data_IF_733289815250
#
_entry.id   IF_733289815250
#
_cell.length_a   1.000
_cell.length_b   1.000
_cell.length_c   1.000
_cell.angle_alpha   90.00
_cell.angle_beta   90.00
_cell.angle_gamma   90.00
#
_symmetry.space_group_name_H-M   'P 1'
#
loop_
_entity.id
_entity.type
_entity.pdbx_description
1 polymer ?
#
# COMPACT_ATOMS: atom_id res chain seq x y z
N UNK A 1 -5.29 -24.86 -10.33
CA UNK A 1 -5.58 -24.52 -8.97
C UNK A 1 -4.68 -24.45 -8.07
N UNK A 2 -3.44 -25.21 -7.66
CA UNK A 2 -2.55 -25.43 -7.10
C UNK A 2 -1.88 -24.15 -7.00
N UNK A 3 -1.46 -23.32 -8.48
CA UNK A 3 -0.43 -22.09 -8.25
C UNK A 3 -1.13 -20.87 -7.42
N UNK A 4 -1.98 -21.00 -6.84
CA UNK A 4 -2.78 -19.90 -6.14
C UNK A 4 -2.27 -20.39 -4.32
N UNK A 5 -2.51 -21.73 -3.91
CA UNK A 5 -2.37 -21.92 -2.65
C UNK A 5 -1.46 -21.09 -2.24
N UNK A 6 0.27 -21.24 -2.46
CA UNK A 6 1.17 -20.22 -1.86
C UNK A 6 0.70 -18.79 -1.85
N UNK A 7 0.10 -18.16 -2.69
CA UNK A 7 0.04 -16.74 -2.18
C UNK A 7 -1.53 -16.41 -1.68
N UNK A 8 -2.21 -17.20 -1.44
CA UNK A 8 -3.32 -17.03 0.04
C UNK A 8 -3.02 -17.75 0.94
N UNK A 9 -1.74 -18.24 1.52
CA UNK A 9 -1.75 -18.79 2.04
C UNK A 9 -0.93 -17.86 2.68
N UNK A 10 0.06 -17.40 2.00
CA UNK A 10 0.99 -15.85 2.40
C UNK A 10 -0.12 -14.72 2.98
N UNK A 11 -0.57 -14.32 1.97
CA UNK A 11 -1.95 -13.56 2.38
C UNK A 11 -2.22 -13.98 3.90
N UNK A 12 -2.87 -14.65 4.42
CA UNK A 12 -3.25 -15.06 5.46
C UNK A 12 -2.63 -15.05 6.56
N UNK A 13 -1.06 -15.50 6.34
CA UNK A 13 -0.61 -15.07 7.61
C UNK A 13 0.37 -14.22 7.90
N UNK A 14 -0.07 -13.02 6.90
CA UNK A 14 0.07 -11.71 6.94
C UNK A 14 -0.83 -11.32 7.64
N UNK A 15 -2.07 -11.36 7.54
CA UNK A 15 -2.99 -10.46 8.07
C UNK A 15 -3.51 -11.38 9.16
N UNK A 16 -3.35 -12.55 9.46
CA UNK A 16 -3.67 -12.83 10.55
C UNK A 16 -2.32 -12.23 12.00
N UNK A 17 -1.25 -11.82 11.25
CA UNK A 17 -0.10 -11.51 12.02
C UNK A 17 -0.26 -9.89 12.45
N UNK A 18 -0.82 -9.40 11.18
CA UNK A 18 -0.85 -7.69 11.15
C UNK A 18 -2.60 -7.28 12.04
N UNK A 19 -3.12 -8.22 12.19
CA UNK A 19 -4.62 -8.50 13.27
C UNK A 19 -3.97 -8.35 14.78
N UNK A 20 -2.97 -8.53 14.99
CA UNK A 20 -2.48 -8.61 16.10
C UNK A 20 -2.52 -7.50 16.40
N UNK A 21 -1.84 -6.00 15.79
CA UNK A 21 -1.70 -5.04 16.02
C UNK A 21 -2.84 -4.30 16.62
N UNK A 22 -4.19 -4.65 15.68
CA UNK A 22 -5.66 -4.25 15.88
C UNK A 22 -5.61 -4.62 17.16
N UNK A 23 -5.97 -5.93 17.05
CA UNK A 23 -6.31 -6.85 18.78
C UNK A 23 -5.65 -5.96 20.03
N UNK A 24 -4.42 -5.56 19.87
CA UNK A 24 -3.66 -4.54 20.93
C UNK A 24 -4.42 -3.40 21.40
N UNK A 25 -4.54 -2.80 20.10
CA UNK A 25 -5.41 -1.67 20.61
C UNK A 25 -6.33 -1.24 20.53
N UNK A 26 -6.86 -1.84 20.35
CA UNK A 26 -8.60 -1.96 20.53
C UNK A 26 -9.32 -3.74 20.74
N UNK A 27 -10.18 -3.16 22.01
CA UNK A 27 -10.99 -4.81 22.10
C UNK A 27 -12.44 -4.82 21.59
N UNK A 28 -12.63 -4.12 20.77
CA UNK A 28 -13.97 -3.22 20.31
C UNK A 28 -14.20 -4.48 19.07
N UNK A 29 -15.05 -5.20 19.01
CA UNK A 29 -15.41 -6.99 18.05
C UNK A 29 -15.87 -6.54 16.92
N UNK A 30 -16.78 -5.26 16.96
CA UNK A 30 -16.95 -4.54 15.71
C UNK A 30 -15.89 -3.90 14.77
N UNK A 31 -14.70 -3.52 15.33
CA UNK A 31 -13.50 -2.99 14.72
C UNK A 31 -12.87 -4.14 14.28
N UNK A 32 -12.75 -5.32 15.04
CA UNK A 32 -12.08 -6.73 14.81
C UNK A 32 -13.40 -7.48 13.49
N UNK A 33 -14.26 -7.37 12.95
CA UNK A 33 -15.53 -7.54 12.28
C UNK A 33 -14.92 -6.95 11.38
N UNK A 34 -14.98 -5.66 11.67
CA UNK A 34 -14.70 -4.73 9.86
C UNK A 34 -13.25 -5.13 9.52
N UNK A 35 -12.37 -5.75 10.41
CA UNK A 35 -10.89 -5.87 9.50
C UNK A 35 -11.08 -6.84 8.91
N UNK A 36 -11.81 -8.37 9.53
CA UNK A 36 -11.91 -9.42 9.36
C UNK A 36 -12.80 -9.40 7.55
N UNK A 37 -13.94 -8.68 7.66
CA UNK A 37 -14.66 -8.58 6.52
C UNK A 37 -13.93 -8.24 5.61
N UNK A 38 -13.08 -6.81 5.71
CA UNK A 38 -12.15 -5.55 4.90
C UNK A 38 -11.21 -6.76 4.08
N UNK A 39 -10.43 -7.64 5.10
CA UNK A 39 -9.26 -8.44 4.40
C UNK A 39 -10.31 -9.53 3.40
N UNK A 40 -10.80 -10.36 3.60
CA UNK A 40 -11.97 -11.49 3.09
C UNK A 40 -12.16 -10.59 1.52
N UNK A 41 -13.14 -9.65 1.53
CA UNK A 41 -13.17 -8.94 0.33
C UNK A 41 -11.94 -8.48 -0.13
N UNK A 42 -11.04 -7.73 0.25
CA UNK A 42 -9.90 -7.81 -0.51
C UNK A 42 -9.05 -8.72 -1.44
N UNK A 43 -9.69 -9.81 -0.57
CA UNK A 43 -9.25 -11.24 -0.91
C UNK A 43 -9.61 -11.85 -2.52
N UNK A 44 -10.93 -11.35 -1.91
CA UNK A 44 -11.58 -11.79 -3.51
C UNK A 44 -11.56 -11.25 -4.33
N UNK A 45 -11.53 -10.01 -4.25
CA UNK A 45 -11.34 -8.74 -4.98
C UNK A 45 -10.01 -9.12 -6.01
N UNK A 46 -9.10 -9.41 -5.03
CA UNK A 46 -7.48 -9.82 -5.73
C UNK A 46 -7.33 -11.27 -6.42
N UNK A 47 -8.44 -12.13 -6.17
CA UNK A 47 -8.36 -13.38 -6.50
C UNK A 47 -9.25 -13.23 -8.02
N UNK A 48 -10.53 -12.17 -7.85
CA UNK A 48 -11.37 -12.06 -8.86
C UNK A 48 -10.37 -11.18 -10.26
N UNK A 49 -10.09 -10.18 -9.54
CA UNK A 49 -8.85 -9.17 -10.42
C UNK A 49 -7.62 -9.81 -11.10
N UNK A 50 -6.85 -10.68 -10.24
CA UNK A 50 -5.30 -11.54 -11.21
C UNK A 50 -6.05 -13.05 -11.52
N UNK A 51 -7.47 -13.29 -11.95
CA UNK A 51 -8.02 -14.50 -12.34
C UNK A 51 -8.07 -14.37 -13.95
N UNK A 52 -8.99 -13.03 -13.71
CA UNK A 52 -9.55 -12.69 -15.24
C UNK A 52 -8.91 -12.44 -16.25
N UNK A 53 -9.43 -12.75 -17.17
CA UNK A 53 -8.30 -12.80 -18.33
C UNK A 53 -7.99 -11.39 -18.71
N UNK A 54 -8.63 -10.31 -18.64
CA UNK A 54 -8.86 -8.97 -18.79
C UNK A 54 -8.03 -8.22 -17.71
N UNK A 55 -7.22 -8.42 -16.77
CA UNK A 55 -6.72 -7.90 -15.26
C UNK A 55 -5.71 -6.73 -16.06
N UNK A 56 -4.86 -7.09 -16.86
CA UNK A 56 -4.46 -5.71 -17.54
C UNK A 56 -5.02 -4.92 -18.54
N UNK A 57 -6.43 -5.22 -19.08
CA UNK A 57 -6.95 -4.06 -20.19
C UNK A 57 -8.81 -3.46 -19.64
N UNK A 58 -8.84 -3.95 -18.29
CA UNK A 58 -9.82 -3.33 -18.51
C UNK A 58 -9.78 -2.45 -16.69
N UNK A 59 -9.99 -1.19 -16.94
CA UNK A 59 -9.57 -0.57 -15.94
C UNK A 59 -10.56 -0.69 -14.19
N UNK A 60 -11.49 -1.84 -14.49
CA UNK A 60 -11.94 -2.08 -13.06
C UNK A 60 -11.10 -3.27 -12.61
N UNK A 61 -10.72 -3.60 -13.21
CA UNK A 61 -9.55 -4.85 -12.62
C UNK A 61 -8.41 -4.60 -12.20
N UNK A 62 -7.81 -3.24 -12.92
CA UNK A 62 -6.76 -2.28 -12.34
C UNK A 62 -6.88 -1.70 -10.63
N UNK A 63 -8.53 -1.25 -10.69
CA UNK A 63 -8.86 -0.55 -9.99
C UNK A 63 -8.87 -1.54 -8.62
N UNK A 64 -9.42 -2.77 -8.84
CA UNK A 64 -9.32 -3.99 -7.50
C UNK A 64 -8.03 -3.98 -7.44
N UNK A 65 -7.01 -4.37 -8.25
CA UNK A 65 -5.89 -4.35 -7.73
C UNK A 65 -5.14 -3.15 -6.85
N UNK A 66 -5.50 -1.82 -7.46
CA UNK A 66 -5.03 -0.77 -6.56
C UNK A 66 -5.55 -0.99 -5.41
N UNK A 67 -7.00 -1.09 -4.70
CA UNK A 67 -7.65 -1.36 -3.57
C UNK A 67 -7.33 -2.01 -2.89
N UNK A 68 -6.33 -3.28 -3.28
CA UNK A 68 -5.84 -4.85 -2.76
C UNK A 68 -4.20 -3.72 -2.39
N UNK A 69 -3.74 -3.62 -3.24
CA UNK A 69 -2.58 -2.90 -2.90
C UNK A 69 -2.83 -1.92 -1.35
N UNK A 70 -3.28 -1.07 -1.81
CA UNK A 70 -3.53 0.23 -0.70
C UNK A 70 -4.19 -0.40 0.57
N UNK A 71 -4.85 -1.39 0.75
CA UNK A 71 -5.23 -1.94 1.91
C UNK A 71 -4.18 -3.13 2.68
N UNK A 72 -3.43 -3.86 1.41
CA UNK A 72 -2.63 -4.98 1.79
C UNK A 72 -0.63 -3.66 2.38
N UNK A 73 -0.71 -3.33 1.33
CA UNK A 73 0.99 -2.57 1.33
C UNK A 73 0.99 -2.13 3.15
N UNK A 74 0.10 -1.26 4.18
CA UNK A 74 -0.14 -1.29 5.15
C UNK A 74 0.63 -2.31 6.35
N UNK A 75 -0.83 -3.57 5.82
CA UNK A 75 -0.28 -4.86 7.11
C UNK A 75 1.53 -5.34 6.54
N UNK A 76 1.85 -4.89 5.46
CA UNK A 76 2.86 -5.18 5.98
C UNK A 76 4.05 -4.38 6.49
N UNK A 77 3.88 -3.02 6.74
CA UNK A 77 4.70 -2.28 7.54
C UNK A 77 4.08 -2.49 8.86
N UNK A 78 2.70 -3.66 9.43
CA UNK A 78 2.30 -3.72 10.36
C UNK A 78 3.61 -4.88 10.91
N UNK A 79 3.76 -5.85 9.57
CA UNK A 79 4.19 -7.03 10.27
C UNK A 79 5.92 -6.87 10.41
N UNK A 80 6.38 -6.01 9.99
CA UNK A 80 7.53 -5.50 9.99
C UNK A 80 7.87 -4.96 11.71
N UNK A 81 6.76 -4.12 11.24
CA UNK A 81 6.92 -3.60 13.02
C UNK A 81 6.96 -4.31 14.02
N UNK A 82 5.89 -5.69 13.99
CA UNK A 82 5.34 -6.10 15.03
C UNK A 82 6.48 -7.27 14.91
N UNK A 83 7.11 -7.94 14.30
CA UNK A 83 8.12 -8.38 14.24
C UNK A 83 9.61 -7.91 14.90
N UNK A 84 9.71 -6.61 14.73
CA UNK A 84 10.87 -5.95 15.58
C UNK A 84 10.11 -5.99 17.16
N UNK A 85 9.39 -5.73 16.90
CA UNK A 85 8.62 -5.87 18.97
C UNK A 85 9.00 -7.41 19.15
N UNK A 86 8.24 -8.24 18.40
CA UNK A 86 8.74 -9.47 19.31
C UNK A 86 10.10 -9.92 19.31
N UNK A 87 10.88 -9.36 18.26
CA UNK A 87 12.37 -9.94 18.88
C UNK A 87 13.00 -9.12 20.39
N UNK A 88 12.38 -7.91 20.39
CA UNK A 88 12.95 -7.45 21.80
C UNK A 88 12.24 -7.67 22.56
N UNK A 89 10.55 -8.06 22.25
CA UNK A 89 10.02 -9.33 23.74
C UNK A 89 10.96 -10.44 23.83
N UNK A 90 11.32 -10.86 23.08
CA UNK A 90 11.85 -12.42 23.08
C UNK A 90 13.51 -11.94 23.80
N UNK A 91 14.32 -11.25 23.67
CA UNK A 91 15.61 -10.67 24.38
C UNK A 91 15.09 -10.67 25.58
N UNK A 92 14.28 -9.68 25.76
CA UNK A 92 13.96 -9.59 27.26
C UNK A 92 13.55 -10.55 27.63
N UNK A 93 12.47 -11.60 27.87
CA UNK A 93 11.70 -12.54 28.14
C UNK A 93 13.01 -13.61 28.15
N UNK A 94 14.14 -14.03 27.44
CA UNK A 94 15.27 -14.70 27.88
C UNK A 94 15.92 -14.29 28.79
N UNK A 95 16.03 -12.80 28.60
CA UNK A 95 17.05 -12.16 30.55
C UNK A 95 16.25 -12.05 31.99
N UNK A 96 14.80 -12.36 31.68
CA UNK A 96 14.15 -12.41 32.41
C UNK A 96 14.09 -13.78 33.46
N UNK A 97 14.02 -14.54 32.71
CA UNK A 97 14.36 -16.14 33.42
C UNK A 97 15.32 -16.50 33.40
N UNK A 98 16.95 -16.22 32.65
CA UNK A 98 18.11 -16.30 33.17
C UNK A 98 18.63 -15.25 34.56
N UNK A 99 17.95 -14.65 34.65
CA UNK A 99 18.23 -13.32 35.75
C UNK A 99 17.22 -14.43 37.02
N UNK A 100 16.93 -15.28 37.16
CA UNK A 100 16.14 -15.76 38.38
C UNK A 100 14.65 -14.85 38.66
N UNK A 101 14.16 -14.39 38.10
CA UNK A 101 12.63 -13.70 38.24
C UNK A 101 11.66 -14.81 37.76
N UNK A 102 11.06 -15.13 39.16
CA UNK A 102 9.75 -16.45 38.94
C UNK A 102 8.19 -15.98 38.80
N UNK A 103 7.45 -16.46 38.34
CA UNK A 103 6.23 -16.15 38.54
C UNK A 103 5.46 -15.33 36.86
N UNK A 104 5.80 -14.83 36.09
CA UNK A 104 5.34 -13.88 34.84
C UNK A 104 5.47 -14.46 33.49
N UNK A 105 5.16 -14.54 32.69
CA UNK A 105 4.71 -15.29 31.57
C UNK A 105 6.18 -14.71 30.73
N UNK A 106 6.81 -15.83 30.04
CA UNK A 106 7.78 -16.07 29.78
C UNK A 106 7.87 -14.55 28.58
N UNK A 107 7.04 -14.36 27.88
CA UNK A 107 7.01 -13.10 26.81
C UNK A 107 6.04 -11.87 27.54
N UNK A 108 6.88 -11.04 28.10
CA UNK A 108 5.93 -9.67 28.20
C UNK A 108 5.23 -9.36 27.33
N UNK A 109 3.92 -8.93 27.70
CA UNK A 109 3.09 -8.33 26.79
C UNK A 109 2.88 -7.31 25.58
N UNK A 110 2.41 -7.61 24.56
CA UNK A 110 2.35 -6.55 23.19
C UNK A 110 2.28 -5.10 24.27
N UNK A 111 3.22 -3.90 23.38
CA UNK A 111 3.07 -2.62 24.16
C UNK A 111 1.91 -1.79 23.02
N UNK A 112 0.76 -1.38 23.64
CA UNK A 112 0.09 -0.59 23.06
C UNK A 112 0.73 0.79 22.07
N UNK A 113 1.81 1.24 22.61
CA UNK A 113 1.87 2.21 21.88
C UNK A 113 2.88 1.88 20.61
N UNK A 114 3.48 1.17 20.58
CA UNK A 114 4.47 0.82 19.66
C UNK A 114 3.34 0.17 18.09
N UNK A 115 2.34 -0.69 18.82
CA UNK A 115 1.14 -0.88 17.46
C UNK A 115 0.50 0.54 17.09
N UNK A 116 0.87 1.16 18.10
CA UNK A 116 -0.17 2.42 17.62
C UNK A 116 0.81 3.31 16.99
N UNK A 117 1.81 3.15 17.18
CA UNK A 117 3.25 3.69 16.30
C UNK A 117 3.33 3.07 14.88
N UNK A 118 3.12 1.75 14.70
CA UNK A 118 2.88 0.84 13.80
C UNK A 118 1.89 1.22 12.97
N UNK A 119 0.43 1.67 13.30
CA UNK A 119 -0.49 2.13 12.24
C UNK A 119 -0.50 3.34 12.07
N UNK A 120 0.27 4.26 12.87
CA UNK A 120 0.68 5.56 12.16
C UNK A 120 1.77 5.68 10.81
N UNK A 121 2.49 4.50 10.78
CA UNK A 121 3.38 4.72 10.33
C UNK A 121 2.85 3.83 8.66
N UNK A 122 2.06 3.09 9.15
CA UNK A 122 1.39 2.39 8.00
C UNK A 122 0.45 3.10 7.16
N UNK A 123 -0.34 4.40 7.92
CA UNK A 123 -1.23 4.90 7.64
C UNK A 123 -0.91 5.89 6.69
N UNK A 124 0.80 5.89 6.28
CA UNK A 124 1.18 6.80 5.55
C UNK A 124 1.37 6.38 3.79
N UNK A 125 1.37 5.28 3.22
CA UNK A 125 1.50 4.51 2.12
C UNK A 125 0.31 4.43 1.92
N UNK A 126 -1.20 4.27 3.01
CA UNK A 126 -2.45 3.68 2.63
C UNK A 126 -2.51 5.48 2.72
N UNK A 127 -2.55 6.57 2.36
CA UNK A 127 -2.96 7.90 2.43
C UNK A 127 -2.30 7.98 0.96
N UNK A 128 -1.04 7.62 1.04
CA UNK A 128 -0.58 7.93 -0.27
C UNK A 128 -0.82 7.25 -1.48
N UNK A 129 -1.21 5.82 -1.52
CA UNK A 129 -1.93 4.89 -2.57
C UNK A 129 -3.34 5.72 -2.63
N UNK A 130 -3.88 5.86 -1.79
CA UNK A 130 -5.27 6.43 -2.12
C UNK A 130 -5.72 7.83 -2.91
N UNK A 131 -4.73 8.70 -1.80
CA UNK A 131 -3.92 10.12 -3.14
C UNK A 131 -3.67 9.89 -4.74
N UNK A 132 -2.81 8.71 -4.77
CA UNK A 132 -2.73 8.57 -6.16
C UNK A 132 -3.60 7.86 -7.05
N UNK A 133 -4.38 7.01 -6.59
CA UNK A 133 -5.48 6.50 -7.19
C UNK A 133 -6.63 7.51 -7.37
N UNK A 134 -6.94 8.48 -6.70
CA UNK A 134 -7.94 9.36 -6.66
C UNK A 134 -8.02 10.29 -7.53
N UNK A 135 -6.65 11.09 -6.96
CA UNK A 135 -5.85 12.77 -7.77
C UNK A 135 -4.56 12.17 -8.30
N UNK A 136 -3.54 11.79 -7.84
CA UNK A 136 -2.32 10.98 -8.88
C UNK A 136 -2.46 10.71 -9.83
N UNK A 137 -3.47 10.16 -10.47
CA UNK A 137 -3.88 8.85 -12.23
C UNK A 137 -3.94 10.30 -13.02
N UNK A 138 -4.29 11.62 -12.92
CA UNK A 138 -4.88 12.35 -13.47
C UNK A 138 -3.83 13.93 -13.33
N UNK A 139 -2.94 13.88 -12.44
CA UNK A 139 -2.24 15.13 -11.85
C UNK A 139 -1.08 14.93 -13.07
N UNK A 140 -2.06 15.28 -14.20
CA UNK A 140 -0.84 16.07 -15.62
C UNK A 140 0.04 17.22 -15.40
N UNK A 141 0.78 17.46 -15.82
CA UNK A 141 1.62 18.63 -15.26
C UNK A 141 2.82 18.93 -17.26
N UNK A 142 2.01 20.24 -17.36
CA UNK A 142 2.39 20.45 -18.67
C UNK A 142 3.71 21.73 -18.45
N UNK A 143 5.06 20.93 -18.67
CA UNK A 143 6.36 21.61 -18.20
C UNK A 143 6.68 22.55 -19.56
N UNK A 144 7.28 23.97 -19.03
CA UNK A 144 7.02 25.09 -20.10
C UNK A 144 8.39 25.31 -20.02
N UNK A 145 10.15 24.90 -20.81
CA UNK A 145 11.16 25.90 -20.94
C UNK A 145 11.50 26.42 -22.28
N UNK A 146 12.46 27.52 -21.36
CA UNK A 146 12.66 28.12 -22.80
C UNK A 146 14.23 28.01 -22.61
N UNK A 147 14.79 27.37 -23.87
CA UNK A 147 15.94 26.92 -24.01
C UNK A 147 16.33 27.95 -24.71
N UNK A 148 17.84 28.29 -25.05
CA UNK A 148 18.59 29.78 -25.40
C UNK A 148 20.00 28.68 -25.56
N UNK A 149 19.98 29.04 -26.93
CA UNK A 149 21.33 29.06 -27.65
C UNK A 149 21.70 29.96 -28.00
N UNK A 150 23.66 30.09 -27.76
CA UNK A 150 24.25 30.88 -28.46
C UNK A 150 24.58 31.54 -29.87
N UNK A 151 24.40 30.49 -30.55
CA UNK A 151 23.66 30.07 -32.09
C UNK A 151 22.63 30.04 -32.60
N UNK A 152 21.42 30.76 -32.02
CA UNK A 152 20.08 30.62 -32.70
C UNK A 152 19.83 31.37 -33.43
N UNK A 153 19.35 30.69 -34.49
CA UNK A 153 19.22 31.69 -35.63
C UNK A 153 18.03 32.45 -35.47
N UNK A 154 17.72 33.74 -35.72
CA UNK A 154 16.50 34.71 -35.41
C UNK A 154 15.60 34.50 -35.85
N UNK A 155 14.87 33.62 -36.61
CA UNK A 155 13.88 33.25 -37.12
C UNK A 155 13.29 32.13 -36.20
N UNK A 156 14.45 31.59 -35.53
CA UNK A 156 13.38 30.25 -34.37
C UNK A 156 13.81 31.10 -32.82
N UNK A 157 14.03 32.44 -32.87
CA UNK A 157 13.56 33.23 -31.93
C UNK A 157 11.90 33.46 -31.33
N UNK A 158 11.70 33.04 -30.08
CA UNK A 158 10.32 33.06 -29.72
C UNK A 158 9.04 31.82 -30.49
N UNK A 159 10.05 30.73 -31.53
CA UNK A 159 9.50 29.74 -31.72
C UNK A 159 8.96 28.85 -30.48
N UNK A 160 7.88 28.32 -30.52
CA UNK A 160 7.35 27.29 -29.96
C UNK A 160 7.49 26.18 -30.12
N UNK A 161 7.82 24.63 -29.44
CA UNK A 161 7.19 23.04 -30.15
C UNK A 161 6.94 22.65 -28.65
N UNK A 162 5.41 21.83 -29.23
CA UNK A 162 4.95 21.15 -27.97
C UNK A 162 5.32 19.87 -28.21
N UNK A 163 6.18 18.76 -27.61
CA UNK A 163 6.40 17.65 -27.63
C UNK A 163 5.64 16.98 -26.57
N UNK A 164 4.93 15.21 -27.12
CA UNK A 164 3.94 14.68 -26.83
C UNK A 164 5.03 13.31 -26.90
N UNK A 165 4.85 12.74 -25.75
CA UNK A 165 5.68 10.96 -25.75
C UNK A 165 4.57 10.27 -25.01
N UNK A 166 4.29 9.02 -25.08
CA UNK A 166 4.07 8.22 -24.49
C UNK A 166 2.71 7.87 -24.14
N UNK A 167 1.67 8.30 -24.34
CA UNK A 167 0.22 9.09 -23.93
C UNK A 167 -0.35 7.36 -23.02
N UNK A 168 0.23 6.34 -23.82
CA UNK A 168 -0.70 5.07 -22.77
C UNK A 168 -1.68 5.42 -22.13
N UNK A 169 -2.99 6.09 -22.47
CA UNK A 169 -4.14 6.44 -21.84
C UNK A 169 -4.64 4.79 -21.77
N UNK A 170 -4.59 3.55 -21.60
CA UNK A 170 -5.58 2.20 -21.86
C UNK A 170 -6.00 2.24 -20.31
N UNK A 171 -5.70 3.13 -19.18
CA UNK A 171 -5.69 3.15 -17.77
C UNK A 171 -6.30 4.09 -17.71
N UNK A 172 -6.48 4.84 -18.49
CA UNK A 172 -7.73 6.05 -17.56
C UNK A 172 -8.66 5.85 -18.25
N UNK A 173 -9.70 6.50 -17.28
CA UNK A 173 -10.89 6.19 -17.33
C UNK A 173 -12.01 7.42 -17.50
N UNK A 174 -11.20 8.59 -17.43
CA UNK A 174 -11.62 10.33 -17.54
C UNK A 174 -11.35 10.98 -18.85
N UNK A 175 -11.98 10.95 -20.02
CA UNK A 175 -11.90 11.54 -21.51
C UNK A 175 -11.77 12.92 -21.35
N UNK A 176 -12.54 14.01 -19.93
CA UNK A 176 -12.04 14.80 -20.09
C UNK A 176 -10.49 15.58 -19.56
N UNK A 177 -10.33 14.88 -18.71
CA UNK A 177 -9.12 15.22 -17.73
C UNK A 177 -8.05 14.37 -18.90
N UNK A 178 -7.89 13.34 -20.04
CA UNK A 178 -6.90 13.16 -20.90
C UNK A 178 -7.00 14.41 -21.92
N UNK A 179 -7.74 14.45 -22.53
CA UNK A 179 -8.27 15.89 -22.98
C UNK A 179 -7.30 17.02 -22.79
N UNK A 180 -7.34 17.27 -21.19
CA UNK A 180 -6.34 18.91 -20.72
C UNK A 180 -5.20 17.91 -21.20
N UNK A 181 -4.71 17.23 -20.90
CA UNK A 181 -3.26 16.47 -21.19
C UNK A 181 -2.62 16.33 -22.56
N UNK A 182 -3.27 16.82 -23.41
CA UNK A 182 -2.88 16.37 -24.88
C UNK A 182 -3.99 17.17 -25.69
#
# INVERSE_FOLDING_TARGET
>A
MLRWIIPIVLYILIDIYAFQAIKTISKNQFIHGVYVLSSLVILVLFMYAITSPEARTNPKMMYFFGVFLALFAPKLILVIAMFGEDVIRLFVGVFYKISGGSETSFMPSRRKFVSTLALGIAAIPFAGLLYGMIKGKYNYKVLQYTLEFDDLPSSFDGYTLTQISDIHSGSFDNPEKVKYAV
#
